data_IF_769664947764
#
_entry.id   IF_769664947764
#
_cell.length_a   1.000
_cell.length_b   1.000
_cell.length_c   1.000
_cell.angle_alpha   90.00
_cell.angle_beta   90.00
_cell.angle_gamma   90.00
#
_symmetry.space_group_name_H-M   'P 1'
#
loop_
_entity.id
_entity.type
_entity.pdbx_description
1 polymer ?
#
# COMPACT_ATOMS: atom_id res chain seq x y z
N UNK A 1 4.28 -28.74 11.84
CA UNK A 1 3.41 -27.31 11.40
C UNK A 1 4.33 -26.63 10.42
N UNK A 2 4.23 -27.05 9.17
CA UNK A 2 5.34 -26.23 7.99
C UNK A 2 4.41 -24.81 8.28
N UNK A 3 5.39 -23.97 8.60
CA UNK A 3 4.98 -22.24 8.42
C UNK A 3 4.93 -22.27 6.71
N UNK A 4 3.31 -22.13 6.02
CA UNK A 4 3.09 -21.69 4.75
C UNK A 4 4.30 -20.40 4.79
N UNK A 5 5.18 -20.41 3.63
CA UNK A 5 6.22 -19.49 3.23
C UNK A 5 5.16 -17.90 3.59
N UNK A 6 5.94 -17.33 4.00
CA UNK A 6 5.37 -15.57 3.95
C UNK A 6 5.62 -15.03 2.75
N UNK A 7 4.88 -14.78 2.16
CA UNK A 7 4.39 -13.60 0.60
C UNK A 7 5.70 -12.95 1.36
N UNK A 8 6.69 -12.64 -0.09
CA UNK A 8 7.49 -11.86 -0.25
C UNK A 8 7.15 -10.60 -1.00
N UNK A 9 7.36 -8.92 -0.90
CA UNK A 9 7.10 -8.01 -1.70
C UNK A 9 7.95 -8.38 -2.49
N UNK A 10 9.26 -8.29 -2.80
CA UNK A 10 10.53 -8.60 -3.57
C UNK A 10 10.50 -9.87 -3.66
N UNK A 11 11.57 -10.47 -4.63
CA UNK A 11 12.09 -11.47 -5.22
C UNK A 11 13.45 -12.15 -4.50
N UNK A 12 13.28 -12.96 -4.07
CA UNK A 12 14.55 -13.97 -3.21
C UNK A 12 15.63 -14.39 -4.40
N UNK A 13 16.22 -13.16 -5.49
CA UNK A 13 17.23 -13.28 -5.97
C UNK A 13 18.95 -12.57 -5.75
N UNK A 14 19.83 -12.74 -6.36
CA UNK A 14 21.00 -12.50 -5.48
C UNK A 14 20.82 -10.84 -6.88
N UNK A 15 21.59 -9.74 -6.88
CA UNK A 15 21.16 -8.73 -7.63
C UNK A 15 23.00 -8.09 -7.35
N UNK A 16 23.55 -8.12 -8.36
CA UNK A 16 24.70 -7.32 -8.95
C UNK A 16 24.80 -6.25 -9.85
N UNK A 17 23.69 -5.93 -10.50
CA UNK A 17 23.58 -5.02 -11.41
C UNK A 17 23.41 -3.68 -10.81
N UNK A 18 24.63 -2.62 -11.15
CA UNK A 18 24.60 -1.68 -10.51
C UNK A 18 24.03 -0.21 -11.37
N UNK A 19 23.77 -1.01 -12.76
CA UNK A 19 23.22 0.35 -13.46
C UNK A 19 22.13 1.15 -13.32
N UNK A 20 21.83 2.19 -13.93
CA UNK A 20 20.70 2.80 -13.62
C UNK A 20 19.30 2.45 -14.12
N UNK A 21 18.27 3.56 -13.78
CA UNK A 21 17.03 2.29 -14.73
C UNK A 21 16.91 2.63 -15.92
N UNK A 22 16.25 1.93 -16.53
CA UNK A 22 16.13 1.91 -18.35
C UNK A 22 14.93 2.76 -18.53
N UNK A 23 14.56 3.37 -19.49
CA UNK A 23 13.11 4.28 -20.21
C UNK A 23 12.12 3.66 -19.69
N UNK A 24 12.02 1.70 -20.30
CA UNK A 24 11.14 1.68 -20.37
C UNK A 24 11.20 0.04 -19.24
N UNK A 25 11.43 0.69 -18.48
CA UNK A 25 11.35 -0.61 -17.33
C UNK A 25 10.59 -0.18 -16.05
N UNK A 26 10.01 -0.58 -15.65
CA UNK A 26 9.08 -0.41 -14.33
C UNK A 26 9.61 0.01 -12.83
N UNK A 27 9.09 0.56 -12.15
CA UNK A 27 9.80 1.19 -11.13
C UNK A 27 10.23 0.09 -9.90
N UNK A 28 8.61 -0.75 -10.40
CA UNK A 28 9.29 -2.57 -9.14
C UNK A 28 10.10 -3.25 -10.35
N UNK A 29 10.13 -3.44 -11.62
CA UNK A 29 11.41 -4.17 -12.23
C UNK A 29 12.96 -3.44 -11.70
N UNK A 30 12.83 -2.60 -11.97
CA UNK A 30 14.36 -1.72 -11.24
C UNK A 30 14.46 -1.59 -9.82
N UNK A 31 13.82 -2.03 -9.19
CA UNK A 31 13.83 -2.03 -7.69
C UNK A 31 14.29 -3.35 -7.37
N UNK A 32 12.87 -4.45 -8.13
CA UNK A 32 13.41 -5.50 -7.95
C UNK A 32 14.75 -6.10 -8.39
N UNK A 33 15.73 -5.93 -9.04
CA UNK A 33 16.54 -6.37 -9.79
C UNK A 33 17.85 -5.94 -9.43
N UNK A 34 17.68 -4.02 -8.69
CA UNK A 34 18.51 -2.91 -8.96
C UNK A 34 20.05 -4.13 -7.14
N UNK A 35 21.24 -3.87 -7.50
CA UNK A 35 21.80 -4.42 -7.15
C UNK A 35 22.59 -3.28 -6.04
N UNK A 36 22.47 -1.91 -6.82
CA UNK A 36 22.98 -1.00 -5.23
C UNK A 36 22.50 -0.80 -4.20
N UNK A 37 23.10 -0.21 -3.48
CA UNK A 37 23.02 -0.10 -1.63
C UNK A 37 22.11 0.38 -1.53
N UNK A 38 21.51 1.86 -1.71
CA UNK A 38 20.21 2.12 -1.54
C UNK A 38 18.92 1.35 -2.26
N UNK A 39 18.83 0.62 -3.38
CA UNK A 39 17.51 -0.15 -3.73
C UNK A 39 17.45 -1.46 -2.70
N UNK A 40 18.53 -1.59 -1.79
CA UNK A 40 18.91 -3.00 -0.88
C UNK A 40 17.63 -1.90 0.41
N UNK A 41 18.40 -0.97 0.66
CA UNK A 41 17.81 -0.14 1.75
C UNK A 41 16.34 -0.22 1.91
N UNK A 42 15.96 0.80 0.27
CA UNK A 42 14.41 0.63 0.15
C UNK A 42 13.84 -0.57 0.21
N UNK A 43 14.11 -1.52 -0.67
CA UNK A 43 13.49 -2.39 -0.73
C UNK A 43 13.48 -3.39 0.92
N UNK A 44 14.23 -3.44 1.55
CA UNK A 44 14.38 -3.68 3.47
C UNK A 44 12.99 -3.04 3.86
N UNK A 45 13.14 -1.15 3.66
CA UNK A 45 12.04 -0.79 4.28
C UNK A 45 11.07 -1.34 3.90
N UNK A 46 10.45 -1.20 3.05
CA UNK A 46 9.25 -2.01 2.40
C UNK A 46 8.66 -3.21 2.45
N UNK A 47 9.51 -4.28 2.76
CA UNK A 47 9.18 -5.49 3.07
C UNK A 47 8.84 -5.42 4.45
N UNK A 48 9.82 -4.45 5.50
CA UNK A 48 9.23 -4.37 6.33
C UNK A 48 7.91 -3.83 6.50
N UNK A 49 7.38 -2.67 6.30
CA UNK A 49 6.21 -2.51 6.02
C UNK A 49 4.86 -3.41 5.22
N UNK A 50 5.37 -3.75 4.71
CA UNK A 50 4.67 -5.02 3.91
C UNK A 50 4.35 -6.21 4.96
N UNK A 51 5.18 -6.41 5.60
CA UNK A 51 5.46 -7.78 7.07
C UNK A 51 4.14 -7.14 8.06
N UNK A 52 4.14 -6.21 7.80
CA UNK A 52 3.30 -5.10 8.98
C UNK A 52 1.90 -4.94 8.57
N UNK A 53 1.68 -5.25 7.01
CA UNK A 53 0.45 -4.69 6.28
C UNK A 53 -1.09 -5.71 6.68
N UNK A 54 -2.17 -5.36 6.43
CA UNK A 54 -3.29 -6.20 7.08
C UNK A 54 -3.04 -7.94 6.36
N UNK A 55 -2.78 -8.82 7.02
CA UNK A 55 -2.82 -10.34 5.90
C UNK A 55 -3.41 -10.26 4.68
N UNK A 56 -5.52 -10.07 4.96
CA UNK A 56 -6.38 -10.34 4.52
C UNK A 56 -5.81 -9.68 2.94
N UNK A 57 -5.53 -8.13 3.03
CA UNK A 57 -4.98 -7.10 1.65
C UNK A 57 -3.57 -7.68 1.22
N UNK A 58 -2.44 -8.55 1.71
CA UNK A 58 -1.12 -8.90 1.26
C UNK A 58 -1.54 -9.18 -0.48
N UNK A 59 -2.20 -10.64 -0.81
CA UNK A 59 -2.35 -10.73 -1.64
C UNK A 59 -2.44 -9.63 -2.95
N UNK A 60 -3.71 -8.73 -2.87
CA UNK A 60 -4.03 -7.75 -3.70
C UNK A 60 -2.72 -6.67 -4.00
N UNK A 61 -2.35 -6.33 -2.95
CA UNK A 61 -1.12 -5.29 -2.62
C UNK A 61 -0.35 -5.51 -3.02
N UNK A 62 0.41 -7.24 -2.80
CA UNK A 62 1.30 -7.26 -3.79
C UNK A 62 1.41 -7.73 -5.07
N UNK A 63 0.14 -7.96 -5.97
CA UNK A 63 -0.09 -8.07 -7.15
C UNK A 63 0.20 -6.26 -7.53
N UNK A 64 -0.92 -5.74 -7.33
CA UNK A 64 -0.72 -4.52 -7.78
C UNK A 64 0.86 -3.74 -7.46
N UNK A 65 1.42 -3.70 -6.63
CA UNK A 65 2.54 -3.50 -6.22
C UNK A 65 3.98 -3.73 -7.02
N UNK A 66 3.74 -5.19 -7.54
CA UNK A 66 4.63 -5.79 -9.00
C UNK A 66 4.62 -5.91 -9.89
N UNK A 67 3.03 -4.97 -10.27
CA UNK A 67 2.52 -4.38 -12.03
C UNK A 67 3.47 -3.82 -12.46
N UNK A 68 3.46 -4.15 -13.81
CA UNK A 68 4.27 -3.43 -14.90
C UNK A 68 3.96 -2.12 -14.98
N UNK A 69 2.95 -1.60 -15.02
CA UNK A 69 2.19 0.28 -14.43
C UNK A 69 2.64 0.48 -13.30
N UNK A 70 3.08 1.23 -14.03
CA UNK A 70 3.54 2.12 -12.57
C UNK A 70 2.80 2.90 -12.21
N UNK A 71 1.45 3.06 -12.72
CA UNK A 71 0.34 3.72 -12.33
C UNK A 71 -0.27 2.91 -10.33
N UNK A 72 -0.46 1.37 -11.33
CA UNK A 72 -0.66 0.61 -10.26
C UNK A 72 0.18 0.29 -9.03
N UNK A 73 1.50 0.58 -9.10
CA UNK A 73 2.83 0.45 -8.60
C UNK A 73 2.82 1.79 -7.54
N UNK A 74 2.55 2.74 -8.05
CA UNK A 74 2.54 3.76 -6.95
C UNK A 74 1.09 3.96 -6.44
N UNK A 75 0.25 3.63 -6.95
CA UNK A 75 -0.84 3.19 -6.08
C UNK A 75 -0.57 2.34 -5.08
N UNK A 76 -0.47 1.22 -5.07
CA UNK A 76 -0.34 0.52 -4.19
C UNK A 76 0.56 0.55 -3.33
N UNK A 77 2.25 1.03 -3.63
CA UNK A 77 2.94 2.09 -2.68
C UNK A 77 2.47 2.38 -1.82
N UNK A 78 1.67 3.72 -2.09
CA UNK A 78 1.25 4.67 -1.31
C UNK A 78 0.23 4.26 -0.09
N UNK A 79 -0.81 3.55 -0.71
CA UNK A 79 -1.27 2.91 -0.12
C UNK A 79 -0.72 2.02 0.93
N UNK A 80 0.76 1.38 0.70
CA UNK A 80 1.52 0.40 1.74
C UNK A 80 2.17 1.73 2.79
N UNK A 81 3.09 2.96 2.23
CA UNK A 81 3.22 4.01 3.17
C UNK A 81 2.37 4.73 3.91
N UNK A 82 1.06 4.96 3.51
CA UNK A 82 -0.32 4.96 4.61
C UNK A 82 -0.09 4.31 5.81
N UNK A 83 -0.21 3.35 5.25
CA UNK A 83 -0.44 2.23 6.23
C UNK A 83 0.55 2.47 7.08
N UNK A 84 2.07 2.08 6.80
CA UNK A 84 3.38 2.34 7.59
C UNK A 84 3.15 3.49 8.53
N UNK A 85 2.97 4.78 7.83
CA UNK A 85 2.97 6.26 8.09
C UNK A 85 1.90 6.32 9.38
N UNK A 86 0.97 5.36 9.75
CA UNK A 86 -0.62 5.54 10.56
C UNK A 86 0.40 4.61 11.94
N UNK A 87 0.77 3.64 11.45
CA UNK A 87 1.37 2.60 12.09
C UNK A 87 2.38 3.24 12.83
N UNK A 88 3.21 3.79 12.44
CA UNK A 88 4.05 4.75 13.01
C UNK A 88 4.48 5.72 13.69
N UNK A 89 2.91 6.51 13.77
CA UNK A 89 2.20 6.85 14.72
C UNK A 89 1.52 6.42 16.00
N UNK A 90 1.46 5.22 15.79
CA UNK A 90 1.12 4.41 17.06
C UNK A 90 -0.66 3.99 17.23
N UNK A 91 -1.27 4.24 15.55
CA UNK A 91 -2.61 4.14 15.80
C UNK A 91 -2.60 3.07 15.05
N UNK A 92 -4.04 2.08 15.32
CA UNK A 92 -4.28 0.95 14.68
C UNK A 92 -5.20 0.74 13.54
N UNK A 93 -5.09 0.36 12.21
CA UNK A 93 -6.49 0.11 11.31
C UNK A 93 -6.87 -1.00 11.14
N UNK A 94 -8.70 -0.72 10.42
CA UNK A 94 -8.95 -1.48 10.04
C UNK A 94 -9.00 -1.78 8.17
N UNK A 95 -8.76 -3.01 7.84
CA UNK A 95 -8.51 -3.20 6.17
C UNK A 95 -10.00 -3.02 5.77
N UNK A 96 -9.92 -2.59 4.90
CA UNK A 96 -11.28 -2.54 3.75
C UNK A 96 -12.74 -2.64 5.10
N UNK A 97 -12.86 -1.33 6.00
CA UNK A 97 -14.38 -1.81 6.66
C UNK A 97 -15.10 -1.85 6.04
N UNK A 98 -15.96 -2.13 6.54
CA UNK A 98 -17.84 -2.08 5.49
C UNK A 98 -18.11 -0.65 6.37
N UNK A 99 -18.54 -0.20 5.16
CA UNK A 99 -19.14 1.53 5.61
C UNK A 99 -20.56 1.49 5.07
N UNK A 100 -21.38 1.20 5.55
CA UNK A 100 -23.33 0.94 4.75
C UNK A 100 -22.85 0.47 3.78
N UNK A 101 -23.04 0.62 2.69
CA UNK A 101 -22.87 -0.26 1.48
C UNK A 101 -21.86 -0.89 0.89
N UNK A 102 -20.99 0.33 0.79
CA UNK A 102 -19.57 0.42 0.33
C UNK A 102 -18.63 -0.52 0.61
N UNK A 103 -17.69 -1.09 -0.04
CA UNK A 103 -16.37 -1.96 0.42
C UNK A 103 -14.96 -0.99 0.08
N UNK A 104 -15.00 0.27 -0.07
CA UNK A 104 -14.42 0.53 -1.45
C UNK A 104 -13.22 1.67 -0.11
N UNK A 105 -13.56 1.82 1.33
CA UNK A 105 -12.68 2.68 2.09
C UNK A 105 -11.36 1.83 2.51
N UNK A 106 -10.14 2.09 1.97
CA UNK A 106 -9.28 0.94 2.32
C UNK A 106 -8.59 0.93 3.99
N UNK A 107 -8.87 2.04 4.40
CA UNK A 107 -8.47 1.80 6.11
C UNK A 107 -9.35 2.91 6.65
N UNK A 108 -10.17 2.01 8.01
CA UNK A 108 -10.73 2.87 9.12
C UNK A 108 -9.48 3.16 10.24
N UNK A 109 -8.78 4.04 10.53
CA UNK A 109 -7.95 5.23 11.94
C UNK A 109 -8.19 4.96 13.37
N UNK A 110 -8.13 3.81 13.83
CA UNK A 110 -8.34 3.97 15.37
C UNK A 110 -7.33 4.34 16.20
N UNK A 111 -7.98 5.11 17.31
CA UNK A 111 -6.77 4.75 18.52
C UNK A 111 -6.31 3.64 19.21
N UNK A 112 -5.62 3.20 20.27
CA UNK A 112 -5.03 2.37 20.47
C UNK A 112 -6.41 1.44 21.66
N UNK A 113 -7.30 2.63 22.37
CA UNK A 113 -8.56 1.81 22.60
C UNK A 113 -9.25 1.45 21.71
N UNK A 114 -9.08 1.32 20.30
CA UNK A 114 -9.87 0.79 19.15
C UNK A 114 -11.01 1.84 19.01
N UNK A 115 -11.15 2.99 19.64
CA UNK A 115 -12.13 4.32 18.89
C UNK A 115 -11.72 4.69 17.80
N UNK A 116 -12.94 4.85 16.60
CA UNK A 116 -12.49 5.03 15.19
C UNK A 116 -12.23 6.41 15.50
N UNK A 117 -11.33 6.94 14.68
CA UNK A 117 -11.19 8.54 14.37
C UNK A 117 -11.73 9.05 12.82
N UNK A 118 -10.75 8.63 12.05
CA UNK A 118 -11.37 8.71 10.22
C UNK A 118 -11.25 7.11 9.15
N UNK A 119 -11.43 7.61 8.49
CA UNK A 119 -11.66 6.98 7.45
C UNK A 119 -10.48 7.72 6.21
N UNK A 120 -9.61 6.59 5.88
CA UNK A 120 -8.32 6.96 5.30
C UNK A 120 -9.08 6.13 3.24
N UNK A 121 -8.80 6.69 2.00
CA UNK A 121 -8.67 6.52 0.91
C UNK A 121 -7.67 7.30 0.47
N UNK A 122 -6.71 5.82 -0.17
CA UNK A 122 -5.40 6.20 -0.81
C UNK A 122 -5.63 6.25 -2.11
N UNK A 123 -5.82 7.53 -2.41
CA UNK A 123 -5.74 7.62 -4.10
C UNK A 123 -4.65 8.91 -4.73
N UNK A 124 -4.18 8.04 -5.66
CA UNK A 124 -3.25 8.88 -6.57
C UNK A 124 -4.23 10.17 -6.97
N UNK A 125 -3.32 11.07 -7.18
CA UNK A 125 -4.15 12.42 -7.76
C UNK A 125 -4.19 12.41 -9.03
N UNK A 126 -5.61 12.31 -9.85
CA UNK A 126 -5.28 11.85 -11.37
C UNK A 126 -6.38 13.16 -11.91
N UNK A 127 -6.04 13.50 -12.86
CA UNK A 127 -6.94 14.76 -13.73
C UNK A 127 -8.05 15.10 -13.34
N UNK A 128 -8.86 16.05 -13.02
CA UNK A 128 -9.87 16.52 -12.20
C UNK A 128 -11.12 16.07 -12.74
N UNK A 129 -11.19 15.62 -14.08
CA UNK A 129 -12.16 14.65 -14.62
C UNK A 129 -13.11 13.66 -13.89
N UNK A 130 -11.76 12.63 -12.97
CA UNK A 130 -12.11 11.54 -12.22
C UNK A 130 -13.00 11.66 -10.63
N UNK A 131 -12.63 13.64 -10.70
CA UNK A 131 -13.10 13.64 -9.04
C UNK A 131 -14.28 13.55 -8.73
N UNK A 132 -15.19 13.28 -9.38
CA UNK A 132 -16.94 13.21 -9.08
C UNK A 132 -17.07 12.07 -8.21
N UNK A 133 -16.54 10.86 -8.74
CA UNK A 133 -16.97 9.96 -7.87
C UNK A 133 -16.71 9.86 -6.42
N UNK A 134 -15.33 10.07 -6.23
CA UNK A 134 -14.62 10.29 -5.16
C UNK A 134 -15.07 11.27 -3.89
N UNK A 135 -15.89 12.35 -4.03
CA UNK A 135 -16.47 13.09 -3.21
C UNK A 135 -18.07 12.63 -2.98
N UNK A 136 -18.94 11.94 -4.03
CA UNK A 136 -19.78 11.50 -3.28
C UNK A 136 -19.63 9.93 -2.20
N UNK A 137 -18.36 9.77 -2.21
CA UNK A 137 -17.86 8.65 -1.42
C UNK A 137 -17.87 9.10 0.16
N UNK A 138 -16.80 10.42 -0.15
CA UNK A 138 -16.75 11.41 1.64
C UNK A 138 -17.77 11.44 2.36
N UNK A 139 -18.82 11.89 1.42
CA UNK A 139 -20.15 12.42 2.20
C UNK A 139 -20.17 11.34 2.65
N UNK A 140 -20.47 10.41 2.68
CA UNK A 140 -20.94 9.27 3.16
C UNK A 140 -20.78 8.95 4.75
N UNK A 141 -18.79 8.82 4.23
CA UNK A 141 -18.00 8.42 4.85
C UNK A 141 -18.20 9.12 6.29
N UNK A 142 -17.95 10.91 6.19
CA UNK A 142 -18.44 11.34 7.26
C UNK A 142 -19.74 11.23 8.26
N UNK A 143 -20.83 10.62 7.61
CA UNK A 143 -22.09 10.65 7.92
C UNK A 143 -22.02 9.13 9.04
N UNK A 144 -21.35 8.69 8.87
CA UNK A 144 -20.34 7.32 9.35
C UNK A 144 -19.92 7.41 10.91
N UNK A 145 -18.93 8.52 10.48
CA UNK A 145 -18.13 9.22 12.02
C UNK A 145 -18.84 9.43 13.66
N UNK A 146 -20.31 9.87 13.15
CA UNK A 146 -21.01 10.59 13.94
C UNK A 146 -22.09 10.01 14.43
#
# INVERSE_FOLDING_TARGET
>A
MEKKGALRLFDSIERSSLRPKKENESNFAYLNQSGRPIAQRIRNLLEQWFDSFPEAGKPELWRRFRAADDTQHLSAFFELYCHALIKAHGYSVKYHPFVGKSKHVDFLVMEKAHKPLFYLECTLAADPSIDRKSKARLAHLIADLN
#
